data_IF_296669811155
#
_entry.id   IF_296669811155
#
_cell.length_a   1.000
_cell.length_b   1.000
_cell.length_c   1.000
_cell.angle_alpha   90.00
_cell.angle_beta   90.00
_cell.angle_gamma   90.00
#
_symmetry.space_group_name_H-M   'P 1'
#
loop_
_entity.id
_entity.type
_entity.pdbx_description
1 polymer ?
#
# COMPACT_ATOMS: atom_id res chain seq x y z
N UNK A 1 -85.82 -61.64 -19.89
CA UNK A 1 -84.84 -61.03 -18.77
C UNK A 1 -83.75 -60.54 -19.39
N UNK A 2 -83.68 -59.03 -19.40
CA UNK A 2 -82.26 -58.17 -19.68
C UNK A 2 -80.82 -58.17 -19.08
N UNK A 3 -79.95 -58.75 -19.39
CA UNK A 3 -78.62 -58.59 -19.07
C UNK A 3 -77.71 -57.00 -19.37
N UNK A 4 -78.09 -55.78 -18.69
CA UNK A 4 -77.03 -54.76 -19.01
C UNK A 4 -75.76 -54.74 -19.14
N UNK A 5 -75.21 -54.81 -20.40
CA UNK A 5 -73.64 -54.19 -19.63
C UNK A 5 -73.08 -53.41 -19.49
N UNK A 6 -72.60 -52.93 -18.69
CA UNK A 6 -71.03 -51.86 -18.41
C UNK A 6 -70.51 -51.77 -18.89
N UNK A 7 -70.40 -50.75 -19.86
CA UNK A 7 -68.50 -50.61 -20.22
C UNK A 7 -68.28 -49.36 -19.54
N UNK A 8 -66.68 -49.67 -18.84
CA UNK A 8 -66.08 -49.13 -18.13
C UNK A 8 -65.48 -48.19 -18.93
N UNK A 9 -65.47 -46.81 -19.23
CA UNK A 9 -64.52 -46.22 -20.11
C UNK A 9 -63.14 -45.51 -19.14
N UNK A 10 -61.84 -46.13 -19.39
CA UNK A 10 -60.58 -45.13 -18.52
C UNK A 10 -59.91 -44.47 -19.44
N UNK A 11 -60.45 -43.25 -18.63
CA UNK A 11 -59.92 -42.04 -18.80
C UNK A 11 -58.59 -41.99 -19.08
N UNK A 12 -57.66 -42.33 -19.77
CA UNK A 12 -55.92 -42.32 -19.61
C UNK A 12 -55.26 -40.61 -19.44
N UNK A 13 -55.62 -39.59 -18.39
CA UNK A 13 -54.54 -38.64 -18.65
C UNK A 13 -53.12 -38.60 -18.46
N UNK A 14 -52.95 -38.08 -19.56
CA UNK A 14 -51.56 -37.94 -20.20
C UNK A 14 -50.68 -36.89 -19.38
N UNK A 15 -50.08 -36.33 -18.60
CA UNK A 15 -49.41 -35.73 -17.70
C UNK A 15 -48.22 -35.10 -18.47
N UNK A 16 -47.74 -34.41 -19.24
CA UNK A 16 -47.10 -33.48 -20.13
C UNK A 16 -46.03 -33.36 -19.00
N UNK A 17 -44.63 -33.34 -18.40
CA UNK A 17 -43.87 -33.50 -17.42
C UNK A 17 -42.77 -31.71 -18.42
N UNK A 18 -43.23 -31.06 -18.69
CA UNK A 18 -42.68 -29.97 -19.06
C UNK A 18 -41.37 -29.56 -18.74
N UNK A 19 -40.19 -30.28 -19.11
CA UNK A 19 -38.93 -30.12 -18.26
C UNK A 19 -38.18 -28.47 -19.03
N UNK A 20 -38.53 -27.83 -18.47
CA UNK A 20 -37.56 -26.79 -18.19
C UNK A 20 -36.30 -26.38 -18.55
N UNK A 21 -35.51 -26.52 -19.13
CA UNK A 21 -34.00 -26.54 -19.19
C UNK A 21 -33.92 -24.99 -18.90
N UNK A 22 -32.95 -25.26 -17.37
CA UNK A 22 -32.53 -23.70 -16.15
C UNK A 22 -31.36 -23.74 -17.17
N UNK A 23 -31.26 -22.86 -17.88
CA UNK A 23 -29.86 -22.51 -18.73
C UNK A 23 -29.26 -21.79 -17.04
N UNK A 24 -28.26 -22.80 -16.86
CA UNK A 24 -27.15 -22.32 -15.47
C UNK A 24 -26.04 -21.15 -16.67
N UNK A 25 -26.80 -19.93 -16.16
CA UNK A 25 -26.29 -18.49 -16.67
C UNK A 25 -25.08 -18.80 -15.97
N UNK A 26 -23.64 -19.11 -16.07
CA UNK A 26 -22.44 -18.92 -15.83
C UNK A 26 -22.47 -17.42 -15.25
N UNK A 27 -22.41 -17.68 -14.11
CA UNK A 27 -21.79 -16.20 -13.86
C UNK A 27 -20.21 -15.98 -14.42
N UNK A 28 -20.04 -14.38 -14.91
CA UNK A 28 -18.79 -13.90 -15.24
C UNK A 28 -18.04 -14.13 -15.00
N UNK A 29 -16.57 -14.84 -15.13
CA UNK A 29 -15.34 -15.01 -14.31
C UNK A 29 -15.06 -13.73 -14.62
N UNK A 30 -14.89 -13.21 -12.91
CA UNK A 30 -14.72 -12.05 -12.60
C UNK A 30 -13.07 -11.91 -13.13
N UNK A 31 -12.52 -10.84 -14.12
CA UNK A 31 -11.27 -10.95 -14.40
C UNK A 31 -10.50 -10.65 -12.89
N UNK A 32 -9.48 -11.48 -12.37
CA UNK A 32 -8.48 -10.98 -11.89
C UNK A 32 -6.94 -10.22 -12.25
N UNK A 33 -7.13 -9.29 -11.57
CA UNK A 33 -5.28 -8.16 -11.75
C UNK A 33 -4.23 -9.20 -10.83
N UNK A 34 -3.04 -9.81 -11.32
CA UNK A 34 -1.98 -9.67 -10.94
C UNK A 34 -0.96 -8.44 -10.67
N UNK A 35 -0.40 -8.29 -9.52
CA UNK A 35 0.26 -7.16 -8.80
C UNK A 35 1.30 -7.69 -8.59
N UNK A 36 2.07 -6.90 -8.83
CA UNK A 36 4.00 -6.44 -8.39
C UNK A 36 3.98 -5.34 -7.59
N UNK A 37 4.39 -5.28 -7.13
CA UNK A 37 4.49 -4.29 -5.67
C UNK A 37 5.86 -3.51 -5.51
N UNK A 38 6.73 -2.58 -5.95
CA UNK A 38 7.67 -1.99 -4.88
C UNK A 38 7.40 -1.46 -3.66
N UNK A 39 7.40 -1.53 -2.37
CA UNK A 39 8.08 -0.62 -1.30
C UNK A 39 9.04 -0.06 -1.50
N UNK A 40 9.00 1.40 -1.34
CA UNK A 40 9.83 2.11 -0.95
C UNK A 40 9.74 3.06 0.15
N UNK A 41 10.86 3.21 1.01
CA UNK A 41 10.81 3.42 2.02
C UNK A 41 12.15 3.18 3.49
N UNK A 42 11.73 4.00 4.24
CA UNK A 42 12.82 4.05 5.55
C UNK A 42 12.71 2.64 6.81
N UNK A 43 13.15 2.83 7.55
CA UNK A 43 12.73 1.70 8.34
C UNK A 43 11.72 1.26 9.01
N UNK A 44 10.80 2.25 8.71
CA UNK A 44 9.43 1.52 8.97
C UNK A 44 8.56 0.62 8.15
N UNK A 45 9.20 0.90 6.74
CA UNK A 45 8.96 0.23 5.51
C UNK A 45 9.83 -1.28 6.06
N UNK A 46 10.97 -0.67 6.03
CA UNK A 46 11.98 -2.06 5.96
C UNK A 46 11.05 -3.20 6.75
N UNK A 47 10.79 -2.82 8.01
CA UNK A 47 10.42 -3.47 8.95
C UNK A 47 11.59 -3.73 10.45
N UNK A 48 12.24 -2.66 10.51
CA UNK A 48 13.27 -2.67 12.11
C UNK A 48 12.71 -2.78 12.63
N UNK A 49 13.51 -3.40 13.80
CA UNK A 49 13.36 -4.03 15.02
C UNK A 49 12.25 -4.99 15.52
N UNK A 50 11.26 -5.55 13.79
CA UNK A 50 10.66 -6.69 13.74
C UNK A 50 11.42 -8.14 13.76
N UNK A 51 10.98 -9.33 14.59
CA UNK A 51 11.64 -10.07 14.79
C UNK A 51 12.04 -11.08 13.49
N UNK A 52 11.03 -11.02 12.50
CA UNK A 52 10.64 -11.24 11.12
C UNK A 52 10.10 -10.86 10.32
N UNK A 53 10.97 -9.51 9.65
CA UNK A 53 10.52 -8.30 9.14
C UNK A 53 9.97 -9.08 7.86
N UNK A 54 10.65 -9.44 7.08
CA UNK A 54 9.83 -10.46 5.57
C UNK A 54 8.87 -11.04 5.97
N UNK A 55 8.07 -11.23 6.97
CA UNK A 55 6.91 -11.79 6.67
C UNK A 55 6.09 -10.85 7.75
N UNK A 56 6.61 -9.84 8.52
CA UNK A 56 5.66 -8.78 9.36
C UNK A 56 6.05 -7.60 9.23
N UNK A 57 7.20 -7.09 8.30
CA UNK A 57 6.86 -5.77 7.93
C UNK A 57 5.46 -5.31 6.93
N UNK A 58 5.36 -3.95 7.17
CA UNK A 58 3.86 -3.08 6.68
C UNK A 58 3.76 -4.11 5.29
N UNK A 59 4.98 -3.63 4.85
CA UNK A 59 4.89 -4.59 3.37
C UNK A 59 4.52 -5.76 2.69
N UNK A 60 4.89 -6.70 3.75
CA UNK A 60 4.33 -7.87 3.59
C UNK A 60 2.88 -8.22 3.69
N UNK A 61 2.51 -7.17 5.39
CA UNK A 61 0.89 -7.79 5.52
C UNK A 61 0.10 -6.76 4.44
N UNK A 62 0.32 -5.66 4.07
CA UNK A 62 -0.29 -5.30 2.51
C UNK A 62 -0.29 -6.00 1.52
N UNK A 63 0.75 -6.48 1.13
CA UNK A 63 0.49 -7.13 0.47
C UNK A 63 -0.48 -8.77 0.50
N UNK A 64 0.02 -9.54 1.24
CA UNK A 64 -1.09 -10.32 1.61
C UNK A 64 -2.47 -10.27 1.85
N UNK A 65 -3.02 -8.72 2.27
CA UNK A 65 -4.24 -8.11 2.20
C UNK A 65 -4.73 -8.08 0.95
N UNK A 66 -3.54 -7.20 0.14
CA UNK A 66 -4.64 -7.35 -1.50
C UNK A 66 -4.88 -8.44 -1.84
N UNK A 67 -3.65 -9.45 -1.84
CA UNK A 67 -4.15 -11.24 -2.56
C UNK A 67 -5.18 -11.67 -1.80
N UNK A 68 -5.67 -11.13 -1.02
CA UNK A 68 -7.55 -11.71 -0.63
C UNK A 68 -8.32 -10.73 -0.74
N UNK A 69 -7.95 -10.11 -1.59
CA UNK A 69 -9.05 -8.66 -2.21
C UNK A 69 -10.14 -9.42 -3.31
N UNK A 70 -11.13 -9.05 -3.67
CA UNK A 70 -12.07 -9.77 -4.52
C UNK A 70 -10.89 -8.99 -6.15
N UNK A 71 -11.15 -9.34 -6.99
CA UNK A 71 -10.34 -8.91 -8.43
C UNK A 71 -8.79 -8.81 -8.48
N UNK A 72 -8.50 -9.21 -7.04
CA UNK A 72 -6.99 -9.76 -7.24
C UNK A 72 -6.44 -10.93 -7.21
N UNK A 73 -5.27 -11.14 -8.06
CA UNK A 73 -5.06 -12.73 -8.46
C UNK A 73 -3.49 -12.38 -7.54
N UNK A 74 -2.57 -13.01 -8.39
CA UNK A 74 -1.45 -13.09 -7.12
C UNK A 74 -0.74 -12.04 -6.92
N UNK A 75 -0.32 -11.53 -5.80
CA UNK A 75 0.65 -10.27 -5.43
C UNK A 75 2.21 -11.06 -5.25
N UNK A 76 2.65 -10.74 -6.03
CA UNK A 76 4.68 -10.55 -6.03
C UNK A 76 4.75 -9.45 -5.68
N UNK A 77 5.77 -9.12 -4.34
CA UNK A 77 6.35 -7.99 -3.83
C UNK A 77 7.86 -7.57 -3.58
N UNK A 78 8.79 -6.55 -3.85
CA UNK A 78 9.60 -6.34 -3.28
C UNK A 78 9.90 -5.24 -2.41
N UNK A 79 10.23 -5.40 -1.14
CA UNK A 79 10.74 -4.47 0.18
C UNK A 79 12.14 -3.56 -0.14
N UNK A 80 12.28 -2.33 -0.35
CA UNK A 80 13.24 -1.52 -0.76
C UNK A 80 13.26 -0.69 0.55
N UNK A 81 12.73 -1.08 1.16
CA UNK A 81 12.96 0.01 2.82
C UNK A 81 14.45 0.45 3.49
N UNK A 82 14.96 1.20 3.96
CA UNK A 82 16.30 1.41 4.04
C UNK A 82 16.44 2.38 5.27
N UNK A 83 16.54 1.69 6.51
CA UNK A 83 16.71 2.25 7.89
C UNK A 83 17.93 3.64 7.87
N UNK A 84 17.20 4.61 8.03
CA UNK A 84 17.87 6.41 8.23
C UNK A 84 17.99 6.73 6.74
N UNK A 85 17.46 6.11 5.63
CA UNK A 85 17.07 6.93 4.44
C UNK A 85 15.94 7.95 4.40
N UNK A 86 16.26 8.98 3.48
CA UNK A 86 15.62 10.35 3.13
C UNK A 86 15.23 10.18 1.68
N UNK A 87 14.26 10.95 1.31
CA UNK A 87 13.94 11.64 0.45
C UNK A 87 15.41 11.88 -0.77
N UNK A 88 16.54 12.29 0.11
CA UNK A 88 17.42 12.61 -0.72
C UNK A 88 18.27 11.34 -0.87
N UNK A 89 18.13 10.49 -0.52
CA UNK A 89 18.66 9.23 -0.35
C UNK A 89 18.25 8.63 -2.17
N UNK A 90 16.85 8.57 -2.23
CA UNK A 90 16.46 8.28 -3.26
C UNK A 90 16.22 9.03 -4.55
N UNK A 91 16.80 10.16 -4.38
CA UNK A 91 16.74 11.15 -5.96
C UNK A 91 17.79 10.89 -7.08
N UNK A 92 17.13 10.53 -8.30
CA UNK A 92 17.93 9.97 -9.26
C UNK A 92 19.20 10.25 -9.20
N UNK A 93 20.18 11.40 -8.83
CA UNK A 93 21.65 11.12 -9.40
C UNK A 93 22.13 11.58 -7.62
N UNK A 94 21.62 10.93 -6.78
CA UNK A 94 22.23 10.37 -5.63
C UNK A 94 23.15 9.01 -5.37
N UNK A 95 22.77 8.23 -4.13
CA UNK A 95 24.13 7.15 -3.64
C UNK A 95 23.64 6.09 -4.72
N UNK A 96 22.75 5.64 -5.49
CA UNK A 96 22.25 5.11 -6.42
C UNK A 96 21.34 3.89 -5.74
N UNK A 97 20.46 4.00 -4.49
CA UNK A 97 19.20 4.17 -4.04
C UNK A 97 18.16 3.51 -4.79
N UNK A 98 17.67 4.99 -5.62
CA UNK A 98 16.51 4.91 -6.98
C UNK A 98 17.06 3.79 -7.89
N UNK A 99 18.34 3.48 -8.27
CA UNK A 99 19.08 2.43 -9.53
C UNK A 99 18.62 1.24 -9.14
N UNK A 100 18.97 1.02 -7.58
CA UNK A 100 18.68 -0.34 -7.05
C UNK A 100 16.79 -0.63 -6.76
N UNK A 101 16.65 -0.03 -6.94
CA UNK A 101 14.61 0.05 -7.05
C UNK A 101 14.77 -0.43 -8.19
N UNK A 102 14.99 -0.02 -9.30
CA UNK A 102 14.80 0.09 -10.89
C UNK A 102 15.24 -1.32 -11.12
N UNK A 103 16.28 -1.49 -10.60
CA UNK A 103 16.75 -2.58 -11.26
C UNK A 103 15.94 -3.98 -10.70
N UNK A 104 15.72 -3.79 -8.85
CA UNK A 104 14.60 -4.97 -8.78
C UNK A 104 13.36 -4.99 -9.66
N UNK A 105 12.97 -3.89 -9.68
CA UNK A 105 11.27 -3.56 -9.71
C UNK A 105 11.56 -4.30 -11.55
N UNK A 106 12.76 -4.21 -12.64
CA UNK A 106 12.72 -5.07 -14.24
C UNK A 106 12.61 -6.16 -13.68
N UNK A 107 13.27 -7.11 -12.67
CA UNK A 107 13.45 -8.55 -12.35
C UNK A 107 11.85 -9.16 -11.77
N UNK A 108 11.07 -8.04 -11.13
CA UNK A 108 10.43 -8.63 -10.34
C UNK A 108 8.93 -8.09 -11.59
N UNK A 109 9.15 -7.23 -12.52
CA UNK A 109 7.99 -7.35 -13.77
C UNK A 109 8.64 -7.34 -14.94
N UNK A 110 8.69 -8.11 -14.99
CA UNK A 110 8.97 -8.73 -16.36
C UNK A 110 7.89 -9.33 -17.65
N UNK A 111 6.53 -9.36 -16.69
CA UNK A 111 5.66 -9.79 -17.12
C UNK A 111 4.16 -8.49 -17.02
N UNK A 112 4.59 -7.78 -18.46
CA UNK A 112 3.70 -6.50 -18.76
C UNK A 112 2.08 -6.55 -18.44
N UNK A 113 1.83 -7.94 -18.29
CA UNK A 113 0.15 -7.94 -18.24
C UNK A 113 -0.09 -7.49 -16.68
N UNK A 114 0.61 -7.41 -15.89
CA UNK A 114 0.73 -7.37 -14.16
C UNK A 114 0.10 -5.96 -13.84
N UNK A 115 -0.13 -5.83 -13.25
CA UNK A 115 -0.06 -4.27 -12.46
C UNK A 115 1.22 -4.05 -11.61
N UNK A 116 1.72 -2.32 -12.11
CA UNK A 116 2.97 -2.48 -11.33
C UNK A 116 2.83 -1.32 -10.70
N UNK A 117 2.70 -1.57 -9.27
CA UNK A 117 2.27 -0.30 -8.52
C UNK A 117 4.16 -0.33 -7.10
N UNK A 118 3.98 1.01 -7.32
CA UNK A 118 4.87 2.03 -6.31
C UNK A 118 4.40 2.41 -5.14
N UNK A 119 4.75 1.71 -4.39
CA UNK A 119 4.14 2.11 -2.96
C UNK A 119 5.08 2.95 -1.58
N UNK A 120 5.37 4.09 -1.70
CA UNK A 120 6.33 5.38 -1.27
C UNK A 120 6.23 5.59 0.30
N UNK A 121 6.98 5.07 1.21
CA UNK A 121 6.56 6.15 2.66
C UNK A 121 8.01 6.50 3.03
N UNK A 122 8.45 7.82 3.17
CA UNK A 122 9.73 8.90 2.77
C UNK A 122 9.18 9.81 3.65
N UNK A 123 10.04 10.57 4.27
CA UNK A 123 9.63 11.49 4.92
C UNK A 123 10.26 11.84 6.71
N UNK A 124 9.90 10.85 7.56
CA UNK A 124 10.35 10.75 9.05
C UNK A 124 11.39 10.97 8.77
N UNK A 125 12.62 10.77 8.38
CA UNK A 125 14.07 10.51 8.38
C UNK A 125 14.36 12.08 7.74
N UNK A 126 13.32 12.33 6.72
CA UNK A 126 13.76 13.89 6.45
C UNK A 126 13.39 14.76 7.57
N UNK A 127 12.46 14.46 8.23
CA UNK A 127 11.93 15.56 9.47
C UNK A 127 12.73 15.72 10.40
N UNK A 128 14.06 14.96 10.53
CA UNK A 128 14.72 14.75 11.59
C UNK A 128 15.68 16.54 11.54
N UNK A 129 15.61 16.81 12.76
CA UNK A 129 16.48 18.23 12.67
C UNK A 129 17.88 17.90 12.56
N UNK A 130 18.36 16.65 12.92
CA UNK A 130 20.09 16.59 12.66
C UNK A 130 20.14 15.36 12.49
N UNK A 131 21.08 14.30 11.71
CA UNK A 131 21.24 13.50 11.58
C UNK A 131 21.38 12.77 9.93
N UNK A 132 19.80 11.81 9.68
CA UNK A 132 19.89 11.56 8.37
C UNK A 132 19.95 12.51 7.52
N UNK A 133 20.85 11.35 5.89
CA UNK A 133 21.19 12.52 5.28
C UNK A 133 20.85 13.61 4.08
N UNK A 134 20.86 14.73 4.61
CA UNK A 134 20.32 15.86 4.04
C UNK A 134 18.95 16.22 4.90
N UNK A 135 18.99 16.01 5.69
CA UNK A 135 17.64 16.27 7.00
C UNK A 135 18.13 17.89 7.66
N UNK A 136 17.64 18.79 8.25
CA UNK A 136 16.07 18.59 7.85
C UNK A 136 16.18 19.15 6.20
N UNK A 137 15.19 18.53 5.79
CA UNK A 137 14.31 18.55 4.26
C UNK A 137 13.31 19.45 4.68
N UNK A 138 13.12 20.89 3.85
CA UNK A 138 12.33 21.88 3.82
C UNK A 138 11.24 21.22 3.12
N UNK A 139 9.52 21.51 2.85
CA UNK A 139 8.65 20.59 2.58
C UNK A 139 8.49 21.24 1.44
N UNK A 140 8.76 22.46 1.00
CA UNK A 140 8.68 22.36 -0.74
C UNK A 140 10.20 21.73 -1.42
N UNK A 141 11.35 21.50 -0.57
CA UNK A 141 11.91 20.57 -1.15
C UNK A 141 11.86 19.29 -1.18
N UNK A 142 11.06 18.63 0.30
CA UNK A 142 10.40 16.78 -0.07
C UNK A 142 9.65 16.97 -0.62
N UNK A 143 8.72 18.04 -1.32
CA UNK A 143 7.58 18.14 -2.49
C UNK A 143 8.40 17.53 -4.07
N UNK A 144 9.55 18.64 -3.75
CA UNK A 144 10.45 18.27 -5.22
C UNK A 144 11.12 16.92 -5.44
N UNK A 145 11.57 16.57 -4.15
CA UNK A 145 12.17 15.00 -4.27
C UNK A 145 11.17 14.25 -4.64
N UNK A 146 10.21 14.41 -3.71
CA UNK A 146 9.01 13.40 -4.10
C UNK A 146 8.61 13.15 -6.03
N UNK A 147 8.63 14.55 -6.04
CA UNK A 147 8.17 14.56 -7.37
C UNK A 147 9.51 14.05 -8.46
N UNK A 148 10.55 14.19 -8.39
CA UNK A 148 11.55 14.10 -8.84
C UNK A 148 12.15 12.04 -8.71
N UNK A 149 11.53 11.85 -7.80
CA UNK A 149 11.60 10.06 -7.32
C UNK A 149 10.11 9.86 -8.28
N UNK A 150 9.20 10.50 -8.34
CA UNK A 150 8.29 9.81 -8.86
C UNK A 150 7.90 10.02 -10.60
N UNK A 151 8.65 10.94 -11.40
CA UNK A 151 8.81 11.23 -12.25
C UNK A 151 9.75 10.41 -13.21
N UNK A 152 10.44 10.03 -12.27
CA UNK A 152 11.87 8.89 -12.80
C UNK A 152 11.14 7.73 -12.81
N UNK A 153 10.09 6.87 -11.78
CA UNK A 153 9.52 5.74 -11.69
C UNK A 153 8.41 5.77 -13.55
N UNK A 154 7.47 7.15 -13.04
CA UNK A 154 6.86 7.01 -14.30
C UNK A 154 7.43 7.05 -15.73
N UNK A 155 8.97 7.48 -16.39
CA UNK A 155 9.47 7.71 -17.00
C UNK A 155 9.83 6.34 -17.53
N UNK A 156 10.46 5.52 -16.30
CA UNK A 156 11.01 4.42 -16.25
C UNK A 156 10.10 3.23 -16.48
N UNK A 157 8.69 2.96 -16.22
CA UNK A 157 7.80 2.30 -16.00
C UNK A 157 6.51 2.49 -16.61
N UNK A 158 6.51 3.15 -17.84
CA UNK A 158 5.10 3.67 -18.42
C UNK A 158 3.70 2.87 -17.92
N UNK A 159 2.57 3.59 -17.21
CA UNK A 159 1.51 2.87 -16.99
C UNK A 159 1.32 2.59 -15.63
N UNK A 160 2.78 2.51 -14.84
CA UNK A 160 2.85 2.03 -13.55
C UNK A 160 1.97 3.04 -12.17
N UNK A 161 1.24 2.68 -11.47
CA UNK A 161 0.72 3.33 -10.30
C UNK A 161 2.02 3.60 -8.64
N UNK A 162 1.34 4.95 -8.70
CA UNK A 162 2.19 5.28 -7.67
C UNK A 162 1.47 5.90 -6.31
N UNK A 163 1.60 5.38 -5.17
CA UNK A 163 1.09 5.32 -4.15
C UNK A 163 2.07 6.09 -2.83
N UNK A 164 1.55 7.27 -2.67
CA UNK A 164 2.52 8.16 -1.78
C UNK A 164 1.67 8.12 -0.22
N UNK A 165 2.27 6.91 0.40
CA UNK A 165 2.07 7.14 1.85
C UNK A 165 2.43 7.99 2.72
N UNK A 166 1.35 8.04 4.04
CA UNK A 166 1.71 9.72 4.71
C UNK A 166 2.76 9.19 5.87
N UNK A 167 3.69 9.56 5.73
CA UNK A 167 4.26 9.14 7.20
C UNK A 167 3.43 9.17 8.65
N UNK A 168 3.63 7.97 9.38
CA UNK A 168 3.24 7.99 10.57
C UNK A 168 3.99 8.97 11.48
N UNK A 169 3.08 8.78 12.62
CA UNK A 169 3.35 9.88 13.79
C UNK A 169 4.67 9.14 14.50
N UNK A 170 5.72 9.54 15.17
CA UNK A 170 6.56 9.66 15.85
C UNK A 170 6.41 10.65 17.27
N UNK A 171 6.86 9.92 18.85
CA UNK A 171 6.77 11.18 19.44
C UNK A 171 8.08 12.28 19.57
N UNK A 172 7.32 13.33 20.25
CA UNK A 172 8.10 14.39 19.89
C UNK A 172 9.42 14.63 20.71
N UNK A 173 9.68 13.60 21.49
CA UNK A 173 11.13 13.43 22.04
C UNK A 173 12.18 12.27 21.83
N UNK A 174 11.29 12.37 20.15
CA UNK A 174 12.39 11.10 19.85
C UNK A 174 13.56 11.60 19.40
N UNK A 175 14.81 10.98 19.96
CA UNK A 175 16.17 11.44 20.15
C UNK A 175 16.88 9.96 20.02
N UNK A 176 17.47 9.27 19.00
CA UNK A 176 17.88 7.73 19.15
C UNK A 176 19.48 8.52 18.87
N UNK A 177 20.12 8.38 17.60
CA UNK A 177 21.51 8.91 16.94
C UNK A 177 20.78 10.03 16.13
N UNK A 178 19.70 10.22 15.65
CA UNK A 178 19.30 11.26 14.94
C UNK A 178 18.27 12.10 15.88
N UNK A 179 18.25 13.14 15.78
CA UNK A 179 17.39 13.75 16.24
C UNK A 179 16.38 14.35 15.77
N UNK A 180 15.07 14.01 16.15
CA UNK A 180 13.63 14.57 15.84
C UNK A 180 13.16 15.73 16.34
N UNK A 181 12.89 15.52 17.80
CA UNK A 181 12.25 16.55 18.55
C UNK A 181 10.91 16.72 18.20
N UNK A 182 10.38 17.91 18.69
CA UNK A 182 8.99 18.65 18.46
C UNK A 182 9.06 19.19 17.14
N UNK A 183 10.02 20.35 16.39
CA UNK A 183 10.04 20.76 15.59
C UNK A 183 10.15 19.73 14.25
N UNK A 184 10.91 18.49 14.42
CA UNK A 184 10.91 17.18 13.77
C UNK A 184 9.60 17.03 13.34
N UNK A 185 8.91 16.65 14.09
CA UNK A 185 7.51 16.46 14.01
C UNK A 185 6.40 17.44 13.47
N UNK A 186 6.48 18.86 13.94
CA UNK A 186 6.15 19.96 13.18
C UNK A 186 6.50 19.67 11.72
N UNK A 187 7.84 19.79 11.64
CA UNK A 187 8.12 19.52 9.94
C UNK A 187 7.32 18.24 9.36
N UNK A 188 7.62 17.12 9.89
CA UNK A 188 6.85 16.28 9.35
C UNK A 188 5.23 16.68 8.64
N UNK A 189 4.61 16.93 9.54
CA UNK A 189 2.94 17.14 9.69
C UNK A 189 2.85 18.09 8.09
N UNK A 190 4.24 19.61 8.12
CA UNK A 190 4.02 19.75 6.55
C UNK A 190 4.15 19.46 5.71
N UNK A 191 4.73 18.10 5.99
CA UNK A 191 4.35 16.73 4.21
C UNK A 191 3.50 16.64 3.72
N UNK A 192 2.66 16.30 4.85
CA UNK A 192 0.94 16.05 4.07
C UNK A 192 0.48 17.36 3.16
N UNK A 193 0.31 18.01 3.39
CA UNK A 193 -0.49 18.80 2.33
C UNK A 193 0.82 18.72 1.21
N UNK A 194 2.30 19.37 1.46
CA UNK A 194 2.65 19.24 0.13
C UNK A 194 2.62 17.50 -0.99
N UNK A 195 2.45 16.66 -0.14
CA UNK A 195 1.63 15.40 -0.68
C UNK A 195 0.86 15.46 -1.68
N UNK A 196 -0.19 15.92 -1.03
CA UNK A 196 -1.34 16.03 -1.28
C UNK A 196 -1.24 17.10 -2.65
N UNK A 197 -0.75 18.62 -2.78
CA UNK A 197 -0.50 19.07 -3.87
C UNK A 197 -0.06 18.95 -4.93
N UNK A 198 1.20 17.74 -4.53
CA UNK A 198 1.67 17.07 -5.50
C UNK A 198 1.10 15.94 -5.70
N UNK A 199 -0.23 15.18 -5.08
CA UNK A 199 -0.84 14.53 -6.26
C UNK A 199 -2.05 15.13 -6.68
N UNK A 200 -2.71 16.43 -6.72
CA UNK A 200 -3.22 17.08 -7.37
C UNK A 200 -2.61 17.44 -8.59
N UNK A 201 -1.25 18.21 -8.62
CA UNK A 201 -0.83 18.26 -10.12
C UNK A 201 -0.94 17.21 -11.16
N UNK A 202 -0.25 15.72 -10.14
CA UNK A 202 -0.46 14.20 -10.97
C UNK A 202 -1.55 14.29 -11.70
N UNK A 203 -2.76 14.36 -10.91
CA UNK A 203 -4.14 14.47 -11.90
C UNK A 203 -4.76 15.10 -12.71
N UNK A 204 -3.68 15.66 -13.16
CA UNK A 204 -3.55 17.02 -14.33
C UNK A 204 -2.65 16.09 -15.80
N UNK A 205 -1.72 15.76 -14.91
CA UNK A 205 -0.40 15.02 -15.82
C UNK A 205 -0.24 14.01 -16.07
N UNK A 206 -0.44 13.09 -15.24
CA UNK A 206 -0.73 11.57 -15.16
C UNK A 206 -2.23 11.05 -14.32
N UNK A 207 -3.76 11.25 -14.77
CA UNK A 207 -4.50 10.87 -14.41
C UNK A 207 -4.79 9.37 -14.10
N UNK A 208 -5.13 8.89 -13.06
CA UNK A 208 -4.97 7.56 -13.04
C UNK A 208 -3.61 6.65 -12.69
N UNK A 209 -2.91 7.79 -12.21
CA UNK A 209 -1.46 7.17 -11.94
C UNK A 209 -0.69 7.20 -11.00
N UNK A 210 -1.01 8.15 -10.38
CA UNK A 210 -0.17 9.01 -8.72
C UNK A 210 -1.66 9.25 -7.95
N UNK A 211 -1.18 8.60 -6.83
CA UNK A 211 -2.38 9.21 -5.39
C UNK A 211 -1.79 8.97 -4.24
N UNK A 212 -2.61 9.95 -3.46
CA UNK A 212 -2.45 9.40 -2.04
C UNK A 212 -2.59 8.16 -1.52
N UNK A 213 -1.78 7.59 -0.47
CA UNK A 213 -1.99 6.24 -0.14
C UNK A 213 -2.88 6.14 1.41
N UNK A 214 -2.25 5.70 2.70
CA UNK A 214 -2.68 5.81 3.67
C UNK A 214 -2.99 7.12 4.48
N UNK A 215 -3.91 7.24 4.50
CA UNK A 215 -3.99 8.76 5.56
C UNK A 215 -4.46 8.52 6.82
N UNK A 216 -4.64 7.57 7.09
CA UNK A 216 -5.15 6.92 8.58
C UNK A 216 -4.27 7.10 9.75
N UNK A 217 -2.81 6.23 9.65
CA UNK A 217 -1.87 6.26 10.25
C UNK A 217 -1.40 6.51 10.68
N UNK A 218 -1.17 8.46 10.19
CA UNK A 218 -0.35 8.90 11.34
C UNK A 218 -1.49 9.27 13.02
N UNK A 219 -2.83 9.76 12.68
CA UNK A 219 -3.34 9.76 13.77
C UNK A 219 -3.89 8.37 14.41
N UNK A 220 -4.04 7.20 13.46
CA UNK A 220 -3.85 6.49 14.19
C UNK A 220 -2.76 6.11 15.40
N UNK A 221 -1.32 6.04 15.09
CA UNK A 221 -0.41 5.62 15.47
C UNK A 221 -0.43 6.83 16.95
N UNK A 222 -0.09 7.80 16.52
CA UNK A 222 -0.68 9.22 17.75
C UNK A 222 -1.72 8.74 18.70
N UNK A 223 -2.48 8.46 18.60
CA UNK A 223 -3.44 7.43 19.44
C UNK A 223 -3.33 6.38 20.23
N UNK A 224 -2.06 5.11 19.49
CA UNK A 224 -2.00 4.07 19.64
C UNK A 224 -0.70 3.91 20.18
N UNK A 225 0.15 4.71 20.28
CA UNK A 225 1.42 4.96 20.38
C UNK A 225 2.50 3.89 21.48
N UNK A 226 1.33 4.13 22.67
CA UNK A 226 2.10 3.04 23.93
C UNK A 226 1.65 1.59 23.45
N UNK A 227 0.92 0.99 22.91
CA UNK A 227 1.11 -0.58 22.40
C UNK A 227 0.96 -0.58 20.87
N UNK A 228 1.37 -0.21 20.10
CA UNK A 228 1.29 -0.12 18.78
C UNK A 228 2.93 0.21 18.22
N UNK A 229 3.36 0.91 18.86
CA UNK A 229 4.96 1.21 18.63
C UNK A 229 5.79 0.38 19.97
N UNK A 230 7.24 0.36 19.43
CA UNK A 230 8.27 -0.16 20.15
C UNK A 230 8.50 0.96 21.20
N UNK A 231 8.55 0.97 22.91
CA UNK A 231 9.30 1.99 23.61
C UNK A 231 10.56 1.41 23.43
N UNK A 232 11.56 2.75 22.90
CA UNK A 232 12.79 2.74 22.43
C UNK A 232 13.64 3.81 23.34
N UNK A 233 14.86 3.53 23.92
CA UNK A 233 15.46 4.62 24.77
C UNK A 233 16.22 5.28 23.90
N UNK A 234 16.38 6.66 24.17
CA UNK A 234 16.96 7.65 23.65
C UNK A 234 17.26 8.74 24.31
N UNK A 235 18.54 9.74 24.37
CA UNK A 235 19.15 10.70 24.32
C UNK A 235 17.99 11.56 25.44
N UNK A 236 16.63 11.75 24.67
CA UNK A 236 15.45 12.70 25.57
C UNK A 236 14.51 11.79 26.46
N UNK A 237 15.20 10.58 27.07
CA UNK A 237 13.97 9.70 27.77
C UNK A 237 13.70 8.41 26.96
N UNK A 238 12.55 7.59 27.12
CA UNK A 238 11.38 6.92 26.66
C UNK A 238 11.15 7.46 25.18
N UNK A 239 11.17 6.69 24.00
CA UNK A 239 10.65 7.57 22.87
C UNK A 239 9.73 6.46 21.93
N UNK A 240 8.92 6.89 20.70
CA UNK A 240 7.64 5.27 19.98
C UNK A 240 8.39 5.82 18.36
N UNK A 241 8.77 5.54 18.06
CA UNK A 241 9.26 6.14 16.12
C UNK A 241 8.79 4.33 15.82
N UNK A 242 9.13 3.48 15.46
CA UNK A 242 9.27 2.10 15.10
C UNK A 242 7.97 1.09 15.63
N UNK A 243 6.94 0.28 14.36
CA UNK A 243 6.02 -0.19 15.06
C UNK A 243 6.26 -1.57 15.71
N UNK A 244 5.50 -2.08 16.67
CA UNK A 244 6.03 -3.65 16.95
C UNK A 244 5.17 -4.11 16.00
N UNK A 245 5.13 -5.52 16.33
CA UNK A 245 4.26 -6.49 15.29
C UNK A 245 2.99 -5.82 15.11
N UNK A 246 2.14 -5.80 16.09
CA UNK A 246 0.88 -5.14 15.97
C UNK A 246 0.25 -3.97 15.00
N UNK A 247 1.33 -2.89 15.27
CA UNK A 247 1.86 -1.61 14.75
C UNK A 247 2.04 -2.28 13.14
N UNK A 248 2.57 -2.84 13.04
CA UNK A 248 3.12 -3.24 11.74
C UNK A 248 2.05 -3.88 10.76
N UNK A 249 1.15 -4.76 11.32
CA UNK A 249 0.03 -5.26 11.23
C UNK A 249 -1.15 -4.32 10.67
N UNK A 250 -1.46 -3.68 12.31
CA UNK A 250 -2.45 -2.23 11.30
C UNK A 250 -1.77 -1.06 9.97
N UNK A 251 -0.59 -0.85 9.98
CA UNK A 251 -0.05 -0.21 8.92
C UNK A 251 0.15 -0.81 7.50
N UNK A 252 0.54 -1.98 7.43
CA UNK A 252 0.25 -2.75 6.52
C UNK A 252 -0.95 -3.14 5.61
N UNK A 253 -2.22 -3.33 6.98
CA UNK A 253 -3.59 -3.15 6.44
C UNK A 253 -3.78 -1.93 5.73
N UNK A 254 -3.90 -0.70 6.48
CA UNK A 254 -4.18 0.56 6.11
C UNK A 254 -3.48 0.95 4.49
N UNK A 255 -2.29 0.25 4.31
CA UNK A 255 -1.52 0.86 3.13
C UNK A 255 -2.32 -0.26 2.08
N UNK A 256 -2.31 -1.62 2.10
CA UNK A 256 -3.30 -2.60 1.40
C UNK A 256 -5.18 -1.74 0.87
N UNK A 257 -5.56 -1.28 1.80
CA UNK A 257 -6.69 -0.65 1.58
C UNK A 257 -6.64 0.28 0.51
N UNK A 258 -5.81 1.51 0.98
CA UNK A 258 -5.60 2.40 0.60
C UNK A 258 -5.29 1.81 -1.43
N UNK A 259 -4.41 0.83 -1.11
CA UNK A 259 -3.55 0.40 -3.05
C UNK A 259 -4.99 -0.01 -3.66
N UNK A 260 -6.17 -0.79 -2.78
CA UNK A 260 -7.02 -1.75 -3.30
C UNK A 260 -8.37 -0.53 -3.30
N UNK A 261 -8.90 0.25 -2.63
CA UNK A 261 -9.34 1.41 -2.74
C UNK A 261 -9.32 2.25 -4.22
N UNK A 262 -7.96 2.66 -4.67
CA UNK A 262 -7.77 3.04 -5.68
C UNK A 262 -7.80 2.62 -7.11
N UNK A 263 -7.08 1.24 -6.93
CA UNK A 263 -6.53 0.19 -7.94
C UNK A 263 -8.12 -0.13 -8.71
N UNK A 264 -9.07 -0.85 -7.71
CA UNK A 264 -10.12 -1.95 -8.24
C UNK A 264 -11.09 -1.61 -7.65
N UNK A 265 -11.48 -0.48 -6.80
CA UNK A 265 -12.78 -0.17 -6.54
C UNK A 265 -13.57 1.01 -7.70
N UNK A 266 -14.56 0.20 -8.29
CA UNK A 266 -15.28 1.05 -9.44
C UNK A 266 -15.89 2.05 -8.40
#
# INVERSE_FOLDING_TARGET
MNALKLISYYTFTFFLVSFSQLKIIGQPVEKKHDIDIVYIGNSITQGAQLVNPHDEAPPAIASKYLAMQRGVGKVDFINRGRSGYTTVDFLPASSGALAQVTDATRVLHMDSQRLLVFSISLGTNDSAEKGPNGSPVDPVAYQQNMKSIADKLLSDFPGCKIFFQQPIWYSPNTYNGSRYMEEGLARLQKYFPELKSLVAKYSQTNPGQVFMGDLKGFSYFRKNHLTDLIPESGNAGTFYLHPNKKGADVLGKLWGEAIYKNLLKD
#
